data_IF_848242369397
#
_entry.id   IF_848242369397
#
_cell.length_a   1.000
_cell.length_b   1.000
_cell.length_c   1.000
_cell.angle_alpha   90.00
_cell.angle_beta   90.00
_cell.angle_gamma   90.00
#
_symmetry.space_group_name_H-M   'P 1'
#
loop_
_entity.id
_entity.type
_entity.pdbx_description
1 polymer ?
#
# COMPACT_ATOMS: atom_id res chain seq x y z
N UNK A 1 17.76 9.79 10.08
CA UNK A 1 18.30 8.61 9.87
C UNK A 1 17.75 7.40 8.49
N UNK A 2 18.40 7.42 7.50
CA UNK A 2 17.68 7.65 5.87
C UNK A 2 17.17 5.96 6.14
N UNK A 3 16.01 6.00 6.62
CA UNK A 3 15.23 4.75 6.26
C UNK A 3 15.20 4.34 4.74
N UNK A 4 15.88 3.54 3.69
CA UNK A 4 15.35 2.78 2.30
C UNK A 4 14.36 1.86 3.16
N UNK A 5 13.18 1.52 2.43
CA UNK A 5 12.15 0.87 2.54
C UNK A 5 12.76 -0.61 1.19
N UNK A 6 12.78 -1.70 1.82
CA UNK A 6 13.14 -2.78 1.43
C UNK A 6 12.08 -3.88 1.30
N UNK A 7 12.02 -4.38 0.08
CA UNK A 7 11.28 -5.40 -0.58
C UNK A 7 10.90 -6.93 0.50
N UNK A 8 10.35 -7.12 0.71
CA UNK A 8 9.81 -8.41 1.45
C UNK A 8 9.67 -7.82 2.84
N UNK A 9 10.22 -6.80 3.41
CA UNK A 9 9.89 -6.59 4.64
C UNK A 9 8.92 -5.38 4.99
N UNK A 10 8.67 -5.20 6.67
CA UNK A 10 7.53 -5.22 7.46
C UNK A 10 7.69 -3.90 7.97
N UNK A 11 6.93 -3.05 7.46
CA UNK A 11 7.01 -1.31 8.60
C UNK A 11 6.18 -1.00 9.16
N UNK A 12 6.08 -0.29 10.33
CA UNK A 12 5.23 0.68 11.02
C UNK A 12 4.93 1.57 10.31
N UNK A 13 4.07 2.66 9.46
CA UNK A 13 3.64 3.69 9.05
C UNK A 13 3.26 4.74 10.11
N UNK A 14 3.96 5.48 10.14
CA UNK A 14 3.30 6.65 11.23
C UNK A 14 2.78 7.88 10.96
N UNK A 15 1.52 8.52 10.88
CA UNK A 15 1.45 9.95 10.36
C UNK A 15 0.52 10.74 11.53
N UNK A 16 0.51 12.03 11.42
CA UNK A 16 -0.02 12.64 12.22
C UNK A 16 -1.55 12.90 11.77
N UNK A 17 -2.51 12.56 12.63
CA UNK A 17 -3.94 12.43 12.70
C UNK A 17 -4.65 11.25 12.20
N UNK A 18 -3.81 9.78 11.83
CA UNK A 18 -4.21 8.72 11.39
C UNK A 18 -3.54 7.67 12.56
N UNK A 19 -4.43 6.52 12.94
CA UNK A 19 -3.91 5.60 13.55
C UNK A 19 -2.49 4.97 12.65
N UNK A 20 -1.71 4.12 13.02
CA UNK A 20 -0.25 3.86 12.69
C UNK A 20 -1.06 2.26 11.73
N UNK A 21 -0.28 2.17 10.80
CA UNK A 21 -0.47 0.93 9.56
C UNK A 21 0.51 0.55 9.39
N UNK A 22 0.31 -1.19 9.76
CA UNK A 22 1.48 -1.85 9.50
C UNK A 22 1.97 -1.94 7.78
N UNK A 23 2.99 -2.27 7.31
CA UNK A 23 2.63 -2.61 5.37
C UNK A 23 3.96 -3.33 5.54
N UNK A 24 3.41 -4.24 4.17
CA UNK A 24 4.48 -5.18 3.61
C UNK A 24 4.55 -4.91 2.39
N UNK A 25 6.14 -4.29 2.25
CA UNK A 25 6.59 -3.88 0.95
C UNK A 25 6.70 -5.50 -0.41
N UNK A 26 5.82 -5.29 -1.02
CA UNK A 26 5.51 -6.51 -2.06
C UNK A 26 6.13 -6.05 -3.29
N UNK A 27 6.39 -5.25 -4.02
CA UNK A 27 7.33 -4.63 -5.09
C UNK A 27 7.40 -3.16 -5.27
N UNK A 28 8.58 -2.83 -5.70
CA UNK A 28 8.44 -1.34 -6.74
C UNK A 28 8.91 -1.30 -7.92
N UNK A 29 8.23 -1.00 -8.96
CA UNK A 29 8.11 -1.07 -9.87
C UNK A 29 8.67 0.46 -10.66
N UNK A 30 9.73 0.70 -11.13
CA UNK A 30 10.70 1.79 -11.69
C UNK A 30 9.03 2.51 -12.22
N UNK A 31 9.53 4.32 -12.79
CA UNK A 31 8.65 4.55 -13.87
C UNK A 31 9.43 4.35 -15.16
N UNK A 32 10.28 3.66 -15.59
CA UNK A 32 10.54 3.11 -16.80
C UNK A 32 10.03 1.69 -16.96
N UNK A 33 9.83 0.75 -15.61
CA UNK A 33 8.95 -0.05 -15.75
C UNK A 33 7.69 0.07 -16.49
N UNK A 34 7.45 0.81 -15.63
CA UNK A 34 5.16 0.84 -15.32
C UNK A 34 4.89 1.69 -16.60
N UNK A 35 5.79 2.42 -17.26
CA UNK A 35 5.94 3.07 -18.78
C UNK A 35 4.57 3.97 -18.20
N UNK A 36 4.15 4.65 -19.90
CA UNK A 36 3.05 5.71 -19.43
C UNK A 36 3.35 6.88 -19.01
N UNK A 37 2.73 7.48 -18.45
CA UNK A 37 3.03 9.15 -17.56
C UNK A 37 3.43 9.10 -16.17
N UNK A 38 3.53 7.65 -15.66
CA UNK A 38 4.28 7.71 -14.46
C UNK A 38 6.02 8.63 -14.26
N UNK A 39 5.21 9.66 -13.37
CA UNK A 39 7.09 10.71 -13.16
C UNK A 39 7.77 10.10 -12.38
N UNK A 40 7.34 9.47 -11.16
CA UNK A 40 7.93 8.12 -10.03
C UNK A 40 8.03 7.24 -9.92
N UNK A 41 8.51 6.27 -9.13
CA UNK A 41 8.66 4.62 -8.72
C UNK A 41 6.85 4.27 -8.61
N UNK A 42 6.19 3.37 -8.68
CA UNK A 42 5.11 2.94 -7.62
C UNK A 42 5.89 1.63 -6.96
N UNK A 43 4.91 1.78 -5.65
CA UNK A 43 5.22 0.71 -4.64
C UNK A 43 4.09 0.25 -4.52
N UNK A 44 4.22 -1.61 -4.52
CA UNK A 44 2.82 -2.00 -4.13
C UNK A 44 2.62 -2.58 -3.09
N UNK A 45 2.17 -2.48 -1.87
CA UNK A 45 2.20 -2.64 -0.51
C UNK A 45 1.09 -3.27 -0.19
N UNK A 46 0.82 -4.72 0.94
CA UNK A 46 0.24 -4.68 1.93
C UNK A 46 0.17 -3.78 2.73
N UNK A 47 -1.05 -3.48 3.58
CA UNK A 47 -1.65 -2.62 4.65
C UNK A 47 -2.28 -3.01 5.69
N UNK A 48 -2.01 -3.07 6.56
CA UNK A 48 -3.05 -3.71 7.74
C UNK A 48 -2.97 -2.99 8.91
N UNK A 49 -3.93 -2.45 9.32
CA UNK A 49 -3.92 -1.91 10.96
C UNK A 49 -2.91 -2.51 11.95
N UNK A 50 -2.27 -1.67 12.60
CA UNK A 50 -1.51 -2.15 14.07
C UNK A 50 -2.18 -3.50 14.70
N UNK A 51 -3.49 -3.23 15.22
CA UNK A 51 -3.97 -4.11 16.05
C UNK A 51 -4.35 -5.42 15.71
N UNK A 52 -4.11 -6.19 16.37
CA UNK A 52 -4.38 -8.03 15.91
C UNK A 52 -5.50 -8.19 15.29
N UNK A 53 -5.61 -9.04 14.49
CA UNK A 53 -6.89 -9.05 13.35
C UNK A 53 -7.82 -8.32 12.79
N UNK A 54 -6.92 -6.79 12.68
CA UNK A 54 -7.24 -5.61 11.60
C UNK A 54 -7.33 -6.11 10.27
N UNK A 55 -8.39 -5.39 9.54
CA UNK A 55 -8.26 -5.73 8.30
C UNK A 55 -7.42 -5.44 7.06
N UNK A 56 -7.29 -6.06 6.58
CA UNK A 56 -6.26 -6.20 5.50
C UNK A 56 -6.51 -5.55 4.33
N UNK A 57 -5.63 -4.81 3.49
CA UNK A 57 -5.55 -4.46 2.57
C UNK A 57 -4.71 -5.44 1.46
N UNK A 58 -4.87 -6.67 0.83
CA UNK A 58 -4.25 -7.49 0.36
C UNK A 58 -3.37 -6.87 -1.06
N UNK A 59 -3.74 -5.81 -1.49
CA UNK A 59 -2.20 -5.10 -2.66
C UNK A 59 -3.26 -3.39 -2.80
N UNK A 60 -2.42 -2.34 -2.32
CA UNK A 60 -2.16 -1.28 -2.99
C UNK A 60 -1.07 -0.62 -3.35
N UNK A 61 -1.37 -0.06 -5.44
CA UNK A 61 0.00 0.84 -5.48
C UNK A 61 -0.19 2.71 -5.40
N UNK A 62 1.17 2.65 -4.76
CA UNK A 62 1.40 4.32 -4.09
C UNK A 62 2.49 4.88 -5.46
N UNK A 63 1.89 6.26 -5.63
CA UNK A 63 4.03 6.29 -5.66
C UNK A 63 4.16 6.75 -4.51
N UNK A 64 5.67 6.13 -5.26
CA UNK A 64 6.67 6.38 -4.24
C UNK A 64 6.59 7.62 -3.29
N UNK A 65 6.32 8.98 -3.58
CA UNK A 65 6.67 10.69 -2.72
C UNK A 65 5.50 10.58 -2.06
N UNK A 66 4.32 9.55 -2.31
CA UNK A 66 3.30 9.85 -0.86
C UNK A 66 3.24 8.61 0.47
N UNK A 67 4.65 7.53 -0.49
CA UNK A 67 4.53 6.75 0.43
C UNK A 67 5.63 7.27 1.86
N UNK A 68 6.53 8.04 1.32
CA UNK A 68 7.64 8.59 1.77
C UNK A 68 7.27 9.80 2.54
N UNK A 69 6.02 10.40 2.44
CA UNK A 69 5.79 11.16 3.62
C UNK A 69 5.57 11.22 5.10
N UNK A 70 6.08 9.77 5.50
CA UNK A 70 5.62 9.20 6.94
C UNK A 70 6.27 8.96 7.58
N UNK A 71 6.21 8.72 8.73
CA UNK A 71 7.66 8.06 9.86
C UNK A 71 7.88 6.47 9.53
N UNK A 72 8.41 5.93 9.09
CA UNK A 72 8.81 4.64 9.27
C UNK A 72 9.84 3.59 10.40
N UNK A 73 8.94 2.73 10.91
CA UNK A 73 9.88 2.09 11.93
C UNK A 73 9.59 0.59 11.35
N UNK A 74 10.53 -0.50 12.53
CA UNK A 74 10.54 -1.83 12.24
C UNK A 74 8.58 -2.64 12.93
N UNK A 75 8.60 -3.24 12.05
CA UNK A 75 6.96 -3.77 12.56
C UNK A 75 7.49 -5.31 12.61
N UNK A 76 6.52 -5.97 13.75
CA UNK A 76 6.04 -7.34 13.73
C UNK A 76 5.46 -7.75 12.33
N UNK A 77 6.22 -8.88 11.58
CA UNK A 77 5.51 -9.17 10.41
C UNK A 77 4.08 -9.92 10.67
N UNK A 78 3.57 -9.39 9.76
CA UNK A 78 1.87 -10.47 9.28
C UNK A 78 1.66 -11.47 8.71
N UNK A 79 0.71 -11.65 8.73
CA UNK A 79 0.53 -13.10 7.21
C UNK A 79 0.18 -12.41 6.01
N UNK A 80 1.21 -12.78 4.89
CA UNK A 80 1.15 -12.27 3.41
C UNK A 80 0.88 -13.67 2.60
N UNK A 81 0.03 -13.45 1.77
CA UNK A 81 -0.41 -14.34 0.81
C UNK A 81 -0.09 -14.17 -0.23
N UNK A 82 1.25 -14.38 -0.73
CA UNK A 82 1.97 -13.98 -1.98
C UNK A 82 1.12 -13.93 -2.91
N UNK A 83 0.63 -14.99 -3.12
CA UNK A 83 -0.40 -15.46 -4.26
C UNK A 83 -1.57 -15.24 -4.51
N UNK A 84 -2.55 -14.00 -3.47
CA UNK A 84 -3.21 -13.44 -3.46
C UNK A 84 -2.32 -11.95 -4.05
N UNK A 85 -1.54 -11.43 -3.51
CA UNK A 85 -0.94 -10.25 -3.69
C UNK A 85 -0.79 -10.43 -5.23
N UNK A 86 0.20 -11.51 -6.08
CA UNK A 86 0.26 -11.70 -7.10
C UNK A 86 -0.25 -11.54 -8.29
N UNK A 87 -1.64 -11.98 -7.71
CA UNK A 87 -2.74 -12.15 -8.77
C UNK A 87 -3.10 -10.35 -8.53
N UNK A 88 -3.94 -10.09 -7.67
CA UNK A 88 -4.04 -8.46 -7.79
C UNK A 88 -3.49 -7.86 -7.76
N UNK A 89 -1.77 -7.63 -7.66
CA UNK A 89 -0.65 -7.26 -8.75
C UNK A 89 -1.01 -7.03 -10.51
N UNK A 90 -1.31 -8.18 -11.17
CA UNK A 90 -1.39 -8.25 -12.45
C UNK A 90 -2.35 -8.27 -12.87
N UNK A 91 -3.34 -7.60 -11.78
CA UNK A 91 -4.67 -7.58 -12.29
C UNK A 91 -4.86 -5.89 -12.39
N UNK A 92 -4.40 -5.64 -11.09
CA UNK A 92 -4.35 -3.89 -11.30
C UNK A 92 -3.24 -3.56 -12.57
N UNK A 93 -1.99 -3.99 -12.50
CA UNK A 93 -0.66 -3.88 -13.75
C UNK A 93 -1.72 -4.02 -15.09
N UNK A 94 -2.54 -4.86 -15.30
CA UNK A 94 -3.31 -4.80 -16.77
C UNK A 94 -4.30 -3.77 -16.59
N UNK A 95 -4.95 -3.08 -15.67
CA UNK A 95 -5.83 -2.19 -15.46
C UNK A 95 -5.03 -0.64 -15.52
N UNK A 96 -3.85 -0.29 -15.23
CA UNK A 96 -3.25 0.32 -15.30
C UNK A 96 -2.87 0.59 -16.67
N UNK A 97 -2.33 -0.28 -17.58
CA UNK A 97 -1.86 -0.47 -18.98
C UNK A 97 -3.02 -0.06 -20.01
N UNK A 98 -4.12 -0.22 -19.85
CA UNK A 98 -5.16 0.01 -20.13
C UNK A 98 -5.32 1.69 -19.90
N UNK A 99 -4.94 2.06 -18.60
CA UNK A 99 -5.46 3.91 -18.46
C UNK A 99 -6.55 3.57 -17.59
N UNK A 100 -7.19 2.27 -17.51
CA UNK A 100 -7.99 2.08 -15.59
C UNK A 100 -7.95 2.41 -14.57
N UNK A 101 -7.07 2.51 -14.60
CA UNK A 101 -6.71 2.02 -12.82
C UNK A 101 -5.03 3.23 -12.79
N UNK A 102 -4.94 3.89 -11.59
CA UNK A 102 -3.61 4.19 -11.31
C UNK A 102 -3.44 4.37 -9.89
N UNK A 103 -2.17 4.54 -9.16
CA UNK A 103 -1.55 4.31 -7.95
C UNK A 103 -2.19 5.71 -7.02
N UNK A 104 -2.66 5.13 -6.14
CA UNK A 104 -3.07 5.97 -5.01
C UNK A 104 -2.18 7.54 -4.64
N UNK A 105 -2.44 8.59 -4.60
CA UNK A 105 -1.94 10.17 -4.76
C UNK A 105 -2.20 10.29 -2.75
N UNK A 106 -2.99 9.43 -1.73
CA UNK A 106 -3.00 9.51 -0.55
C UNK A 106 -1.96 8.50 -0.03
N UNK A 107 -1.66 8.67 1.43
CA UNK A 107 -0.46 8.27 2.19
C UNK A 107 -0.72 6.55 2.47
N UNK A 108 -0.19 5.61 2.77
CA UNK A 108 -0.93 4.51 3.19
C UNK A 108 -1.91 4.31 4.47
N UNK A 109 -1.45 5.38 5.45
CA UNK A 109 -2.59 5.65 6.63
C UNK A 109 -4.31 6.21 6.05
N UNK A 110 -3.89 7.13 5.08
CA UNK A 110 -5.34 7.87 4.62
C UNK A 110 -6.05 6.78 4.15
N UNK A 111 -5.14 5.98 2.74
CA UNK A 111 -5.79 5.05 2.54
C UNK A 111 -6.70 4.26 3.06
N UNK A 112 -5.59 3.42 4.14
CA UNK A 112 -6.68 2.48 5.19
C UNK A 112 -7.62 2.86 5.88
N UNK A 113 -7.66 4.19 6.37
CA UNK A 113 -8.54 4.59 7.19
C UNK A 113 -9.99 5.20 6.32
N UNK A 114 -9.79 5.35 5.16
CA UNK A 114 -10.86 5.60 3.95
C UNK A 114 -11.67 4.14 3.50
N UNK A 115 -10.69 3.12 3.54
CA UNK A 115 -11.29 1.65 2.90
C UNK A 115 -11.81 1.39 4.74
N UNK A 116 -11.41 1.58 5.34
CA UNK A 116 -11.97 1.00 6.69
C UNK A 116 -13.85 1.56 6.85
N UNK A 117 -13.72 2.63 6.04
CA UNK A 117 -14.85 3.70 6.70
C UNK A 117 -15.86 3.34 5.79
N UNK A 118 -15.40 2.31 4.19
CA UNK A 118 -16.01 2.20 3.44
C UNK A 118 -17.13 0.30 3.90
N UNK A 119 -15.79 0.21 4.52
CA UNK A 119 -16.22 -1.44 5.06
C UNK A 119 -17.36 -1.56 6.37
N UNK A 120 -17.46 -0.60 6.73
CA UNK A 120 -18.08 0.24 8.55
C UNK A 120 -19.15 0.60 7.97
N UNK A 121 -19.29 1.70 6.55
CA UNK A 121 -20.77 2.03 6.34
C UNK A 121 -21.09 0.74 5.35
N UNK A 122 -21.00 -0.26 4.67
CA UNK A 122 -21.16 -1.29 4.29
C UNK A 122 -22.08 -2.59 5.00
N UNK A 123 -21.73 -2.49 6.62
CA UNK A 123 -23.03 -2.89 7.54
C UNK A 123 -24.20 -2.59 7.55
N UNK A 124 -24.65 -1.36 6.57
CA UNK A 124 -25.92 -1.13 7.28
C UNK A 124 -26.85 -1.27 6.16
N UNK A 125 -26.69 -2.02 4.99
CA UNK A 125 -28.14 -2.46 4.67
C UNK A 125 -28.74 -3.95 4.85
#
# INVERSE_FOLDING_TARGET
MDFELEIGEFYTCEQDGFEPVVIWLGRVDSADDIGGVAAEPVLSLMIRGQGEGSALIEMAPFWQGVVMTSEFLDADAFYVDEATFEDNYHTWRSAYDQGHAFPWTMTPNEVYAQMLDVMEAGDDD
#
